data_IF_586927719772
#
_entry.id   IF_586927719772
#
_cell.length_a   1.000
_cell.length_b   1.000
_cell.length_c   1.000
_cell.angle_alpha   90.00
_cell.angle_beta   90.00
_cell.angle_gamma   90.00
#
_symmetry.space_group_name_H-M   'P 1'
#
loop_
_entity.id
_entity.type
_entity.pdbx_description
1 polymer ?
#
# COMPACT_ATOMS: atom_id res chain seq x y z
N UNK A 1 6.62 14.14 2.01
CA UNK A 1 6.10 13.30 0.67
C UNK A 1 5.70 13.96 -0.18
N UNK A 2 6.08 13.76 -1.60
CA UNK A 2 6.02 14.55 -2.56
C UNK A 2 4.74 14.82 -2.98
N UNK A 3 3.68 15.49 -3.92
CA UNK A 3 2.87 15.96 -4.26
C UNK A 3 2.12 14.79 -4.93
N UNK A 4 2.83 14.28 -6.38
CA UNK A 4 2.33 12.56 -6.44
C UNK A 4 1.95 11.85 -6.10
N UNK A 5 2.39 11.73 -4.88
CA UNK A 5 2.36 10.77 -4.01
C UNK A 5 1.21 10.58 -2.88
N UNK A 6 0.82 11.88 -2.19
CA UNK A 6 -0.08 12.65 -1.40
C UNK A 6 -1.59 12.22 -2.35
N UNK A 7 -1.20 12.55 -3.76
CA UNK A 7 -2.64 12.85 -4.51
C UNK A 7 -3.00 11.12 -4.59
N UNK A 8 -1.71 10.35 -4.82
CA UNK A 8 -2.03 9.01 -5.15
C UNK A 8 -2.87 8.45 -4.05
N UNK A 9 -2.33 8.21 -2.70
CA UNK A 9 -2.65 7.98 -2.02
C UNK A 9 -4.58 8.99 -1.56
N UNK A 10 -4.82 10.18 -1.57
CA UNK A 10 -5.69 10.70 -1.34
C UNK A 10 -7.20 9.43 -2.17
N UNK A 11 -6.70 8.85 -3.19
CA UNK A 11 -7.56 7.68 -4.02
C UNK A 11 -7.76 6.34 -3.23
N UNK A 12 -6.42 5.99 -2.62
CA UNK A 12 -6.56 4.90 -1.97
C UNK A 12 -7.64 4.53 -1.14
N UNK A 13 -8.25 5.15 -0.35
CA UNK A 13 -9.28 4.45 0.18
C UNK A 13 -10.58 3.83 -0.46
N UNK A 14 -10.96 5.23 -1.54
CA UNK A 14 -11.96 5.04 -2.72
C UNK A 14 -11.85 3.59 -3.59
N UNK A 15 -10.82 3.28 -4.18
CA UNK A 15 -9.87 2.21 -4.77
C UNK A 15 -10.51 1.68 -3.62
N UNK A 16 -9.93 0.82 -2.78
CA UNK A 16 -10.35 -0.15 -1.33
C UNK A 16 -11.81 -0.46 -1.80
N UNK A 17 -11.95 0.66 -1.38
CA UNK A 17 -13.81 -0.12 -1.27
C UNK A 17 -14.49 -0.24 -2.27
N UNK A 18 -14.04 -0.41 -3.44
CA UNK A 18 -14.44 -0.46 -5.02
C UNK A 18 -13.17 -2.05 -5.13
N UNK A 19 -12.57 -2.68 -4.21
CA UNK A 19 -11.40 -3.70 -4.19
C UNK A 19 -10.41 -3.76 -5.39
N UNK A 20 -10.43 -2.62 -5.85
CA UNK A 20 -9.23 -1.81 -6.82
C UNK A 20 -7.92 -1.56 -6.26
N UNK A 21 -7.81 -1.43 -5.24
CA UNK A 21 -6.36 -0.96 -4.31
C UNK A 21 -5.26 -1.61 -5.07
N UNK A 22 -5.11 -2.86 -5.60
CA UNK A 22 -3.80 -3.17 -5.95
C UNK A 22 -3.75 -2.98 -7.54
N UNK A 23 -4.73 -3.10 -8.41
CA UNK A 23 -5.19 -2.45 -9.59
C UNK A 23 -4.05 -0.91 -9.50
N UNK A 24 -5.01 -0.30 -8.88
CA UNK A 24 -4.81 1.53 -8.81
C UNK A 24 -3.27 1.70 -8.49
N UNK A 25 -2.63 0.55 -7.28
CA UNK A 25 -0.90 0.72 -6.66
C UNK A 25 -0.21 0.38 -7.92
N UNK A 26 -0.50 -0.45 -9.11
CA UNK A 26 -0.16 -1.20 -9.93
C UNK A 26 -0.13 0.07 -11.25
N UNK A 27 -0.90 0.65 -11.46
CA UNK A 27 -1.24 1.42 -12.56
C UNK A 27 -0.58 2.86 -11.95
N UNK A 28 -0.38 3.37 -10.79
CA UNK A 28 0.47 4.59 -10.13
C UNK A 28 2.13 4.46 -10.89
N UNK A 29 2.27 3.07 -10.29
CA UNK A 29 4.10 2.68 -9.84
C UNK A 29 4.10 3.07 -11.76
N UNK A 30 3.34 1.95 -12.71
CA UNK A 30 3.49 2.01 -14.45
C UNK A 30 3.67 3.30 -14.35
N UNK A 31 2.97 3.98 -14.67
CA UNK A 31 2.51 5.59 -15.18
C UNK A 31 3.88 6.24 -14.69
N UNK A 32 4.28 6.42 -13.10
CA UNK A 32 5.30 7.02 -12.96
C UNK A 32 6.52 6.36 -13.22
N UNK A 33 7.06 5.14 -13.35
CA UNK A 33 8.75 4.89 -12.63
C UNK A 33 8.68 4.09 -14.35
N UNK A 34 7.40 3.92 -14.93
CA UNK A 34 7.53 2.93 -16.55
C UNK A 34 7.21 4.22 -17.56
N UNK A 35 6.54 4.82 -17.36
CA UNK A 35 6.09 5.63 -18.67
C UNK A 35 6.69 6.58 -18.65
N UNK A 36 7.08 7.33 -17.05
CA UNK A 36 7.49 8.51 -16.98
C UNK A 36 6.70 9.82 -16.75
N UNK A 37 5.18 9.59 -16.52
CA UNK A 37 4.26 10.40 -16.54
C UNK A 37 4.36 11.10 -14.64
N UNK A 38 3.74 12.69 -15.47
CA UNK A 38 3.60 13.04 -13.91
C UNK A 38 2.50 12.46 -13.33
N UNK A 39 2.82 12.30 -11.88
CA UNK A 39 1.88 11.64 -11.28
C UNK A 39 1.05 12.19 -10.51
N UNK A 40 1.61 13.56 -10.27
CA UNK A 40 0.53 15.13 -9.79
C UNK A 40 -0.60 15.37 -10.96
N UNK A 41 -0.49 15.26 -11.70
CA UNK A 41 -0.93 15.48 -13.29
C UNK A 41 -2.70 14.94 -12.86
N UNK A 42 -3.85 16.18 -13.03
CA UNK A 42 -4.70 15.24 -12.61
C UNK A 42 -5.47 14.93 -14.04
N UNK A 43 -4.87 14.85 -14.96
CA UNK A 43 -5.03 13.70 -16.27
C UNK A 43 -4.35 12.65 -16.38
N UNK A 44 -2.98 12.61 -15.44
CA UNK A 44 -2.81 11.08 -15.12
C UNK A 44 -3.62 10.19 -14.22
N UNK A 45 -3.75 11.49 -13.31
CA UNK A 45 -4.75 10.63 -12.43
C UNK A 45 -5.94 9.67 -13.21
N UNK A 46 -6.72 10.95 -14.07
CA UNK A 46 -7.38 10.23 -14.21
C UNK A 46 -8.08 9.11 -15.24
N UNK A 47 -6.59 9.36 -16.12
CA UNK A 47 -6.55 8.04 -17.48
C UNK A 47 -6.31 6.75 -16.20
N UNK A 48 -5.51 6.68 -14.89
CA UNK A 48 -5.05 5.83 -13.99
C UNK A 48 -6.13 4.94 -13.56
N UNK A 49 -7.22 5.54 -12.94
CA UNK A 49 -8.88 5.49 -12.46
C UNK A 49 -9.47 4.86 -13.98
N UNK A 50 -9.39 5.51 -14.54
CA UNK A 50 -10.52 4.80 -16.33
C UNK A 50 -9.77 3.66 -16.38
N UNK A 51 -8.19 3.22 -16.41
CA UNK A 51 -7.39 2.04 -16.81
C UNK A 51 -7.99 1.10 -15.86
N UNK A 52 -8.17 0.99 -14.80
CA UNK A 52 -9.09 -0.26 -13.54
C UNK A 52 -9.95 -0.43 -13.46
N UNK A 53 -11.14 0.38 -14.45
CA UNK A 53 -12.32 0.61 -14.64
C UNK A 53 -13.41 1.33 -13.72
N UNK A 54 -12.66 2.20 -13.17
CA UNK A 54 -13.68 2.79 -12.01
C UNK A 54 -13.64 4.25 -12.83
N UNK A 55 -15.43 4.69 -12.09
CA UNK A 55 -15.49 6.09 -12.28
C UNK A 55 -14.63 7.39 -11.88
N UNK A 56 -14.10 8.33 -12.87
CA UNK A 56 -13.53 9.63 -12.64
C UNK A 56 -14.49 10.47 -12.07
N UNK A 57 -15.77 10.83 -12.21
CA UNK A 57 -17.07 11.43 -11.75
C UNK A 57 -16.92 11.12 -10.28
N UNK A 58 -16.55 9.83 -9.62
CA UNK A 58 -16.80 9.16 -8.82
C UNK A 58 -15.63 9.63 -8.14
N UNK A 59 -14.22 9.59 -8.44
CA UNK A 59 -13.18 9.63 -7.72
C UNK A 59 -12.95 10.98 -7.54
N UNK A 60 -13.05 11.66 -8.40
CA UNK A 60 -12.67 13.11 -8.21
C UNK A 60 -13.44 14.01 -7.05
N UNK A 61 -14.34 13.50 -6.55
CA UNK A 61 -14.94 13.91 -5.57
C UNK A 61 -13.68 13.60 -4.51
N UNK A 62 -13.03 12.67 -4.22
CA UNK A 62 -12.57 12.26 -2.68
C UNK A 62 -11.20 12.42 -3.54
N UNK A 63 -10.35 13.07 -4.71
CA UNK A 63 -9.12 14.00 -4.68
C UNK A 63 -8.93 14.94 -4.41
N UNK A 64 -7.48 14.77 -3.38
CA UNK A 64 -6.50 15.70 -2.74
C UNK A 64 -7.39 15.89 -1.09
N UNK A 65 -8.03 14.71 -0.72
CA UNK A 65 -8.45 14.73 0.46
C UNK A 65 -7.07 14.16 1.52
N UNK A 66 -7.36 14.05 2.91
CA UNK A 66 -5.85 14.17 3.89
C UNK A 66 -6.75 12.92 4.74
N UNK A 67 -7.81 12.02 4.36
CA UNK A 67 -8.04 11.13 4.83
C UNK A 67 -7.41 9.60 5.66
N UNK A 68 -6.42 9.49 4.47
CA UNK A 68 -4.86 8.55 4.31
C UNK A 68 -4.02 8.83 5.36
N UNK A 69 -3.80 9.80 5.62
CA UNK A 69 -2.81 10.63 6.71
C UNK A 69 -2.81 9.99 7.83
N UNK A 70 -3.82 9.48 8.73
CA UNK A 70 -4.11 8.54 9.69
C UNK A 70 -3.72 7.52 9.89
N UNK A 71 -4.23 6.51 8.41
CA UNK A 71 -3.62 5.32 8.44
C UNK A 71 -2.37 5.37 7.89
N UNK A 72 -1.55 6.34 7.31
CA UNK A 72 -0.29 6.37 7.00
C UNK A 72 0.96 6.43 8.31
N UNK A 73 0.06 7.35 9.64
CA UNK A 73 0.83 7.31 10.96
C UNK A 73 0.66 6.48 11.29
N UNK A 74 -0.55 5.82 11.85
CA UNK A 74 -0.56 4.04 12.33
C UNK A 74 0.36 3.32 11.90
N UNK A 75 0.75 3.25 10.69
CA UNK A 75 1.46 2.26 10.16
C UNK A 75 3.12 2.84 10.49
N UNK A 76 3.16 4.40 10.41
CA UNK A 76 4.55 4.18 10.80
C UNK A 76 4.98 4.16 12.27
N UNK A 77 3.74 4.27 12.94
CA UNK A 77 4.17 4.19 14.41
C UNK A 77 4.08 2.83 14.86
N UNK A 78 3.57 1.54 14.51
CA UNK A 78 3.43 0.01 14.05
C UNK A 78 4.85 -0.09 13.49
N UNK A 79 5.39 0.40 13.04
CA UNK A 79 6.84 -0.22 12.41
C UNK A 79 8.02 -0.27 13.57
N UNK A 80 7.71 1.15 14.15
CA UNK A 80 8.68 1.72 15.64
C UNK A 80 8.43 0.77 16.67
N UNK A 81 6.82 -0.32 17.06
CA UNK A 81 6.91 -0.38 17.87
C UNK A 81 7.52 -2.18 17.51
N UNK A 82 7.42 -2.72 16.60
CA UNK A 82 8.98 -4.02 16.21
C UNK A 82 9.86 -3.29 15.69
N UNK A 83 10.39 -2.22 16.08
CA UNK A 83 12.14 -2.00 16.34
C UNK A 83 12.53 -1.75 14.55
N UNK A 84 11.53 -1.44 13.62
CA UNK A 84 11.78 -1.06 12.47
C UNK A 84 11.65 0.98 12.04
N UNK A 85 12.20 0.84 11.06
CA UNK A 85 11.84 2.09 10.66
C UNK A 85 11.45 2.58 9.01
N UNK A 86 11.68 1.61 8.48
CA UNK A 86 11.76 1.86 6.93
C UNK A 86 11.22 0.13 5.96
N UNK A 87 9.84 0.98 5.03
CA UNK A 87 9.42 0.68 3.94
C UNK A 87 10.68 -0.55 3.10
N UNK A 88 10.48 -1.83 2.62
CA UNK A 88 9.33 -2.42 3.03
C UNK A 88 9.32 -3.18 4.79
N UNK A 89 8.38 -3.25 5.40
CA UNK A 89 8.52 -4.18 6.72
C UNK A 89 7.64 -5.01 6.86
N UNK A 90 7.45 -6.47 6.88
CA UNK A 90 6.39 -7.12 7.18
C UNK A 90 6.29 -7.81 8.57
N UNK A 91 5.33 -7.91 8.83
CA UNK A 91 5.22 -8.10 10.71
C UNK A 91 4.26 -9.45 10.42
N UNK A 92 4.92 -10.72 10.83
CA UNK A 92 4.19 -11.54 11.24
C UNK A 92 3.30 -11.57 12.57
N UNK A 93 2.14 -12.24 13.08
CA UNK A 93 1.44 -12.48 13.79
C UNK A 93 0.47 -13.52 14.13
N UNK A 94 0.56 -14.16 14.66
CA UNK A 94 -0.25 -15.01 15.55
C UNK A 94 -1.52 -14.49 15.69
N UNK A 95 -2.75 -15.90 16.03
CA UNK A 95 -4.18 -15.65 16.11
C UNK A 95 -4.14 -14.63 17.32
N UNK A 96 -3.21 -14.46 17.77
CA UNK A 96 -3.27 -13.94 19.71
C UNK A 96 -3.02 -12.58 18.95
N UNK A 97 -2.88 -12.17 17.92
CA UNK A 97 -1.66 -10.38 17.14
C UNK A 97 -0.18 -10.44 18.31
N UNK A 98 0.05 -11.48 18.91
CA UNK A 98 1.44 -11.55 18.99
C UNK A 98 2.22 -11.67 17.95
N UNK A 99 3.28 -10.59 17.87
CA UNK A 99 4.56 -10.87 16.90
C UNK A 99 5.55 -11.83 16.90
N UNK A 100 5.61 -12.86 15.67
CA UNK A 100 6.43 -13.58 15.85
C UNK A 100 7.67 -13.27 15.05
N UNK A 101 7.61 -12.60 14.09
CA UNK A 101 8.78 -11.98 13.02
C UNK A 101 8.21 -10.62 12.81
N UNK A 102 9.70 -9.95 12.61
CA UNK A 102 9.48 -8.42 12.01
C UNK A 102 10.53 -8.54 10.83
N UNK A 103 10.38 -8.25 10.42
CA UNK A 103 11.63 -8.61 8.80
C UNK A 103 11.34 -7.00 8.03
N UNK A 104 13.07 -6.70 7.35
CA UNK A 104 12.29 -5.02 6.86
C UNK A 104 13.30 -5.50 5.60
N UNK A 105 12.74 -5.21 4.27
CA UNK A 105 13.61 -5.62 3.14
C UNK A 105 12.91 -6.43 2.18
N UNK A 106 12.82 -6.37 0.99
CA UNK A 106 12.30 -7.00 -0.04
C UNK A 106 12.78 -8.40 -0.45
N UNK A 107 14.45 -8.65 0.20
CA UNK A 107 15.04 -9.73 0.12
C UNK A 107 15.07 -10.38 1.20
N UNK A 108 13.95 -10.22 1.85
CA UNK A 108 13.54 -11.47 3.15
C UNK A 108 12.56 -11.75 3.22
N UNK A 109 11.56 -11.66 1.55
CA UNK A 109 10.05 -12.36 1.97
C UNK A 109 10.10 -14.00 2.34
N UNK A 110 11.41 -14.33 1.42
CA UNK A 110 11.66 -16.00 1.80
C UNK A 110 11.65 -16.20 3.49
N UNK A 111 11.89 -15.66 3.88
CA UNK A 111 11.85 -15.96 5.61
C UNK A 111 10.39 -15.38 6.57
N UNK A 112 9.84 -14.46 5.60
CA UNK A 112 8.58 -14.72 6.41
C UNK A 112 7.63 -16.17 5.99
N UNK A 113 8.17 -16.45 4.39
CA UNK A 113 7.27 -17.82 3.78
C UNK A 113 7.59 -18.98 4.84
N UNK A 114 9.20 -19.05 5.11
CA UNK A 114 9.67 -20.11 5.37
C UNK A 114 8.68 -20.43 6.74
N UNK A 115 9.24 -19.44 7.96
CA UNK A 115 8.19 -18.93 9.03
C UNK A 115 6.41 -19.77 8.69
N UNK A 116 6.35 -19.22 7.58
CA UNK A 116 4.22 -19.65 7.70
C UNK A 116 4.39 -21.25 7.91
N UNK A 117 5.39 -21.98 6.63
CA UNK A 117 5.57 -23.37 6.50
C UNK A 117 5.85 -24.12 7.52
N UNK A 118 7.09 -23.85 8.26
CA UNK A 118 7.21 -23.88 9.72
C UNK A 118 6.07 -24.13 10.56
N UNK A 119 5.34 -23.34 11.05
CA UNK A 119 4.05 -22.84 12.04
C UNK A 119 3.08 -23.93 11.23
N UNK A 120 2.99 -23.77 10.16
CA UNK A 120 1.73 -24.97 9.69
C UNK A 120 1.69 -26.55 9.44
N UNK A 121 3.25 -26.80 9.49
CA UNK A 121 3.85 -27.81 10.15
C UNK A 121 3.39 -28.03 11.77
N UNK A 122 3.98 -27.79 12.44
CA UNK A 122 3.90 -27.39 14.00
C UNK A 122 2.19 -27.68 14.18
N UNK A 123 1.20 -27.60 13.39
CA UNK A 123 -0.21 -27.48 13.64
C UNK A 123 -1.10 -28.71 13.16
N UNK A 124 -0.28 -29.72 12.24
CA UNK A 124 -0.74 -30.88 11.49
C UNK A 124 0.05 -31.86 12.80
#
# INVERSE_FOLDING_TARGET
LGKAVERCYSLFQFTKEKGKEEDYINAFLKAVWSEGQHGYLTKTINNMVEEIGLNWEEAKKELDNNDWREEIEGNRLALYEVGKWGPPTMILKNQDKKVILSVWGQDRIWLIEETLYLMQERNK
#
